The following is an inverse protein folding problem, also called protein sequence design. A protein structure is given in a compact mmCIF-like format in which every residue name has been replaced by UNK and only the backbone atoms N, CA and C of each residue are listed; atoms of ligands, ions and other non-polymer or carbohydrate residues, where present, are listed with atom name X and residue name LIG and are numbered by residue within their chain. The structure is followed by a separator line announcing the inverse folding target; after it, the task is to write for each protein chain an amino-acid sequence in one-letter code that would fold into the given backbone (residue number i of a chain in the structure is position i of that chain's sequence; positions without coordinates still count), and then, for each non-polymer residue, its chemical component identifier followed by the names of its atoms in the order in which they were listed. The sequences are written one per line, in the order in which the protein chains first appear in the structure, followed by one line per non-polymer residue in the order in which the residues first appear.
data_IF_164009513446
#
_entry.id   IF_164009513446
#
_cell.length_a   1.000
_cell.length_b   1.000
_cell.length_c   1.000
_cell.angle_alpha   90.00
_cell.angle_beta   90.00
_cell.angle_gamma   90.00
#
_symmetry.space_group_name_H-M   'P 1'
#
loop_
_entity.id
_entity.type
_entity.pdbx_description
1 polymer ?
#
# COMPACT_ATOMS: atom_id res chain seq x y z
N UNK A 1 -12.01 14.89 -20.42
CA UNK A 1 -11.97 13.95 -19.47
C UNK A 1 -12.20 12.56 -20.21
N UNK A 2 -10.46 12.00 -20.52
CA UNK A 2 -10.71 10.79 -20.85
C UNK A 2 -10.75 9.67 -20.11
N UNK A 3 -11.63 9.17 -19.50
CA UNK A 3 -11.78 8.06 -18.11
C UNK A 3 -10.93 6.51 -18.65
N UNK A 4 -9.29 7.40 -17.82
CA UNK A 4 -8.71 5.90 -18.36
C UNK A 4 -8.75 4.49 -17.62
N UNK A 5 -9.55 4.49 -16.29
CA UNK A 5 -9.68 3.44 -16.02
C UNK A 5 -11.39 3.14 -16.02
N UNK A 6 -11.43 1.59 -16.19
CA UNK A 6 -13.08 1.39 -16.42
C UNK A 6 -13.21 0.55 -15.26
N UNK A 7 -14.41 0.72 -14.16
CA UNK A 7 -14.75 -0.58 -13.48
C UNK A 7 -15.33 -2.22 -14.35
N UNK A 8 -15.04 -3.12 -13.39
CA UNK A 8 -15.35 -4.51 -14.16
C UNK A 8 -16.58 -4.87 -13.82
N UNK A 9 -17.41 -5.10 -14.69
CA UNK A 9 -18.94 -4.99 -14.31
C UNK A 9 -19.18 -6.16 -13.50
N UNK A 10 -18.20 -6.96 -12.79
CA UNK A 10 -19.06 -8.02 -11.68
C UNK A 10 -18.40 -7.37 -10.65
N UNK A 11 -18.06 -5.99 -10.44
CA UNK A 11 -17.75 -5.49 -8.49
C UNK A 11 -18.80 -5.43 -7.77
N UNK A 12 -18.61 -5.98 -6.74
CA UNK A 12 -17.08 -6.10 -6.00
C UNK A 12 -17.06 -7.75 -6.15
N UNK A 13 -15.73 -7.88 -6.32
CA UNK A 13 -14.84 -9.22 -7.17
C UNK A 13 -14.24 -10.15 -5.95
N UNK A 14 -14.31 -9.46 -4.70
CA UNK A 14 -14.21 -10.31 -2.84
C UNK A 14 -15.18 -9.22 -2.26
N UNK A 15 -15.64 -9.87 -0.80
CA UNK A 15 -16.32 -9.66 0.06
C UNK A 15 -16.12 -10.44 1.12
N UNK A 16 -16.63 -9.81 2.31
CA UNK A 16 -16.72 -10.33 3.54
C UNK A 16 -17.47 -11.52 3.42
N UNK A 17 -18.59 -12.01 2.69
CA UNK A 17 -18.98 -13.04 2.58
C UNK A 17 -18.22 -13.98 2.49
N UNK A 18 -16.92 -14.08 1.40
CA UNK A 18 -16.15 -14.82 0.52
C UNK A 18 -14.67 -15.14 1.94
N UNK A 19 -14.57 -14.53 2.85
CA UNK A 19 -13.92 -15.10 4.20
C UNK A 19 -14.05 -16.42 4.70
N UNK A 20 -13.36 -16.87 4.97
CA UNK A 20 -13.56 -18.22 5.70
C UNK A 20 -14.08 -18.47 7.19
N UNK A 21 -14.36 -16.89 7.75
CA UNK A 21 -14.26 -16.16 9.23
C UNK A 21 -15.65 -15.60 9.30
N UNK A 22 -15.91 -15.25 10.76
CA UNK A 22 -17.11 -14.30 10.76
C UNK A 22 -16.53 -12.94 10.62
N UNK A 23 -16.68 -12.24 9.83
CA UNK A 23 -15.46 -10.65 9.43
C UNK A 23 -16.65 -9.65 9.32
N UNK A 24 -16.38 -8.17 9.55
CA UNK A 24 -17.25 -6.96 9.17
C UNK A 24 -16.46 -6.90 7.76
N UNK A 25 -15.91 -6.94 7.08
CA UNK A 25 -15.55 -6.67 5.66
C UNK A 25 -14.17 -6.82 5.38
N UNK A 26 -13.98 -6.79 3.53
CA UNK A 26 -12.92 -7.42 3.49
C UNK A 26 -12.43 -6.22 2.19
N UNK A 27 -11.13 -5.55 2.00
CA UNK A 27 -11.10 -4.46 1.10
C UNK A 27 -9.95 -4.32 1.16
N UNK A 28 -8.95 -3.41 0.33
CA UNK A 28 -7.51 -2.25 0.20
C UNK A 28 -6.61 -3.69 -0.13
N UNK A 29 -6.72 -4.58 -0.97
CA UNK A 29 -5.94 -5.53 -1.22
C UNK A 29 -4.79 -4.97 -2.01
N UNK A 30 -3.79 -5.39 -1.35
CA UNK A 30 -2.40 -5.56 -2.53
C UNK A 30 -2.27 -7.08 -3.22
N UNK A 31 -1.98 -6.67 -5.19
CA UNK A 31 -2.26 -7.40 -5.66
C UNK A 31 -0.68 -7.46 -6.55
N UNK A 32 -0.61 -9.01 -6.79
CA UNK A 32 0.31 -9.34 -7.29
C UNK A 32 -0.39 -10.77 -8.23
N UNK A 33 1.27 -11.28 -9.29
CA UNK A 33 0.93 -12.54 -9.78
C UNK A 33 1.79 -13.52 -9.34
N UNK A 34 1.45 -14.78 -9.11
CA UNK A 34 2.54 -15.85 -8.38
C UNK A 34 1.90 -17.08 -9.19
N UNK A 35 2.98 -18.08 -9.90
CA UNK A 35 2.58 -19.06 -10.57
C UNK A 35 1.67 -19.05 -11.13
N UNK A 36 1.32 -17.99 -12.49
CA UNK A 36 0.02 -17.87 -13.27
C UNK A 36 -0.96 -17.64 -12.58
N UNK A 37 -1.37 -17.35 -11.67
CA UNK A 37 -3.04 -17.15 -10.60
C UNK A 37 -2.34 -15.70 -9.80
N UNK A 38 -3.36 -14.89 -10.24
CA UNK A 38 -3.42 -13.47 -9.26
C UNK A 38 -4.10 -14.04 -7.79
N UNK A 39 -3.24 -13.28 -6.84
CA UNK A 39 -3.13 -13.69 -5.68
C UNK A 39 -2.78 -11.72 -4.96
N UNK A 40 -4.51 -11.52 -4.31
CA UNK A 40 -4.87 -10.56 -2.98
C UNK A 40 -4.07 -10.92 -2.21
N UNK A 41 -3.89 -9.84 -1.29
CA UNK A 41 -3.66 -9.55 -0.09
C UNK A 41 -4.55 -9.02 0.98
N UNK A 42 -5.81 -9.41 1.22
CA UNK A 42 -6.30 -8.48 1.34
C UNK A 42 -6.90 -8.32 3.09
N UNK A 43 -6.87 -6.59 3.57
CA UNK A 43 -7.35 -6.29 4.57
C UNK A 43 -8.60 -6.59 5.14
N UNK A 44 -8.64 -7.35 5.78
CA UNK A 44 -9.97 -8.44 6.35
C UNK A 44 -10.32 -7.54 7.83
N UNK A 45 -11.15 -7.00 8.11
CA UNK A 45 -11.55 -6.40 9.58
C UNK A 45 -12.45 -7.04 10.17
N UNK A 46 -12.56 -7.45 11.33
CA UNK A 46 -13.23 -8.58 12.37
C UNK A 46 -14.48 -7.27 12.78
N UNK A 47 -15.33 -8.26 13.57
CA UNK A 47 -16.54 -7.12 14.50
C UNK A 47 -16.31 -6.18 15.03
N UNK A 48 -15.24 -6.48 15.60
CA UNK A 48 -14.61 -5.36 17.07
C UNK A 48 -13.68 -4.42 16.20
N UNK A 49 -13.65 -4.56 14.94
CA UNK A 49 -12.67 -3.58 14.07
C UNK A 49 -11.03 -3.88 13.84
N UNK A 50 -10.90 -4.87 14.32
CA UNK A 50 -9.64 -5.12 14.35
C UNK A 50 -9.32 -5.80 12.83
N UNK A 51 -8.08 -5.48 12.51
CA UNK A 51 -7.15 -5.89 11.19
C UNK A 51 -6.71 -7.14 10.94
N UNK A 52 -6.69 -8.00 9.88
CA UNK A 52 -5.72 -8.93 9.55
C UNK A 52 -5.33 -9.12 8.07
N UNK A 53 -4.75 -9.22 7.59
CA UNK A 53 -4.19 -9.67 6.13
C UNK A 53 -4.36 -11.09 5.58
N UNK A 54 -4.98 -11.35 4.71
CA UNK A 54 -5.62 -12.61 4.32
C UNK A 54 -5.11 -12.46 3.20
N UNK A 55 -5.23 -13.57 2.62
CA UNK A 55 -4.32 -14.54 0.87
C UNK A 55 -5.56 -14.89 0.29
N UNK A 56 -6.02 -14.61 -1.00
CA UNK A 56 -6.69 -14.47 -2.01
C UNK A 56 -5.98 -15.04 -3.43
N UNK A 57 -6.74 -16.31 -3.67
CA UNK A 57 -6.14 -16.74 -5.41
C UNK A 57 -6.74 -16.62 -6.57
N UNK A 58 -7.11 -16.16 -7.28
CA UNK A 58 -7.71 -16.74 -8.79
C UNK A 58 -7.00 -16.42 -10.11
N UNK A 59 -7.47 -17.52 -10.34
CA UNK A 59 -6.78 -17.94 -12.04
C UNK A 59 -7.35 -16.88 -12.98
N UNK A 60 -8.11 -16.21 -12.98
CA UNK A 60 -8.06 -14.95 -13.73
C UNK A 60 -8.31 -13.60 -13.37
N UNK A 61 -8.23 -13.19 -11.57
CA UNK A 61 -8.45 -11.90 -10.88
C UNK A 61 -9.50 -11.21 -10.88
N UNK A 62 -10.83 -11.96 -11.24
CA UNK A 62 -12.07 -11.54 -11.06
C UNK A 62 -12.76 -12.63 -10.33
N UNK A 63 -12.78 -13.92 -10.74
CA UNK A 63 -13.85 -15.12 -10.10
C UNK A 63 -12.72 -15.95 -9.76
N UNK A 64 -14.08 -17.00 -8.84
CA UNK A 64 -13.48 -18.31 -8.23
C UNK A 64 -12.45 -17.92 -7.13
N UNK A 65 -12.85 -17.30 -6.20
CA UNK A 65 -11.49 -16.42 -5.31
C UNK A 65 -11.72 -17.88 -4.47
N UNK A 66 -9.97 -18.40 -4.24
CA UNK A 66 -9.83 -19.51 -3.19
C UNK A 66 -9.03 -18.68 -1.79
N UNK A 67 -9.82 -18.62 -1.15
CA UNK A 67 -9.22 -17.79 0.04
C UNK A 67 -8.67 -18.87 1.10
N UNK A 68 -7.50 -18.18 1.53
CA UNK A 68 -6.57 -19.19 2.81
C UNK A 68 -7.82 -19.36 3.63
N UNK A 69 -7.22 -20.88 4.91
CA UNK A 69 -8.36 -20.94 5.98
C UNK A 69 -8.02 -19.96 7.09
N UNK A 70 -6.52 -19.29 6.94
CA UNK A 70 -6.31 -18.25 7.85
C UNK A 70 -5.28 -17.20 7.77
N UNK A 71 -5.32 -16.47 8.40
CA UNK A 71 -4.92 -15.01 8.14
C UNK A 71 -3.06 -15.15 8.02
N UNK A 72 -2.65 -14.70 6.84
CA UNK A 72 -1.10 -14.27 6.56
C UNK A 72 -0.22 -13.34 7.10
N UNK A 73 -0.83 -12.35 7.63
CA UNK A 73 -0.23 -11.79 9.20
C UNK A 73 -1.44 -11.21 9.75
N UNK A 74 -1.35 -11.65 11.06
CA UNK A 74 -1.86 -11.75 12.40
C UNK A 74 -1.23 -10.55 13.51
N UNK A 75 -1.95 -10.11 14.62
CA UNK A 75 -1.24 -9.18 15.37
C UNK A 75 -0.31 -10.22 16.30
N UNK A 76 1.10 -9.63 16.41
CA UNK A 76 1.93 -10.69 17.16
C UNK A 76 2.51 -9.85 17.98
N UNK A 77 2.93 -8.65 17.39
CA UNK A 77 4.05 -7.63 18.31
C UNK A 77 3.12 -6.59 19.13
N UNK A 78 3.37 -5.86 19.95
CA UNK A 78 2.88 -4.59 20.86
C UNK A 78 2.86 -3.49 19.79
N UNK A 79 2.83 -3.62 18.56
CA UNK A 79 2.59 -2.31 17.53
C UNK A 79 2.07 -2.33 16.79
N UNK A 80 1.19 -3.64 16.68
CA UNK A 80 0.00 -4.52 15.94
C UNK A 80 -1.27 -4.60 16.49
N UNK A 81 -1.35 -4.52 17.96
CA UNK A 81 -2.01 -4.65 18.76
C UNK A 81 -3.72 -4.36 18.04
N UNK A 82 -4.22 -3.10 17.42
CA UNK A 82 -5.31 -3.33 16.57
C UNK A 82 -5.67 -3.55 15.04
N UNK A 83 -4.46 -4.12 14.52
CA UNK A 83 -4.43 -4.64 13.55
C UNK A 83 -2.91 -4.66 12.37
N UNK A 84 -3.04 -5.47 11.45
CA UNK A 84 -2.36 -5.42 10.17
C UNK A 84 -3.22 -5.06 9.26
N UNK A 85 -2.68 -3.77 9.07
CA UNK A 85 -3.48 -3.02 7.97
C UNK A 85 -2.59 -2.88 6.93
N UNK A 86 -3.12 -2.69 5.41
CA UNK A 86 -2.93 -2.04 4.01
C UNK A 86 -1.47 -2.48 3.31
N UNK A 87 -1.63 -3.99 3.53
CA UNK A 87 -0.12 -4.24 2.75
C UNK A 87 0.07 -3.91 1.43
N UNK A 88 1.56 -4.12 1.08
CA UNK A 88 1.69 -3.65 -0.53
C UNK A 88 2.52 -4.68 -0.43
N UNK A 89 2.59 -5.34 -1.82
CA UNK A 89 3.66 -6.27 -1.91
C UNK A 89 4.59 -5.82 -2.75
N UNK A 90 5.66 -6.25 -3.02
CA UNK A 90 6.82 -5.92 -4.04
C UNK A 90 7.64 -7.05 -4.12
N UNK A 91 7.52 -7.71 -5.53
CA UNK A 91 8.33 -8.82 -5.28
C UNK A 91 9.92 -7.85 -5.54
N UNK A 92 11.21 -8.31 -5.03
CA UNK A 92 12.36 -8.23 -5.08
C UNK A 92 13.55 -9.35 -5.65
N UNK A 93 13.80 -8.52 -6.70
CA UNK A 93 14.77 -10.16 -7.78
C UNK A 93 15.71 -10.45 -7.16
N UNK A 94 16.20 -8.91 -6.72
CA UNK A 94 17.76 -9.33 -5.34
C UNK A 94 17.68 -10.10 -4.37
N UNK A 95 16.73 -10.34 -3.85
CA UNK A 95 16.22 -11.21 -3.04
C UNK A 95 15.77 -12.08 -3.06
N UNK A 96 15.09 -12.32 -4.21
CA UNK A 96 14.05 -13.64 -4.89
C UNK A 96 12.70 -13.75 -3.90
N UNK A 97 12.29 -12.78 -3.29
CA UNK A 97 11.15 -12.60 -2.64
C UNK A 97 10.15 -11.37 -2.07
N UNK A 98 9.27 -11.68 -2.26
CA UNK A 98 7.86 -10.72 -1.66
C UNK A 98 8.15 -10.03 0.01
N UNK A 99 8.27 -8.69 -0.71
CA UNK A 99 8.73 -7.98 0.39
C UNK A 99 6.82 -6.89 0.49
N UNK A 100 6.79 -7.27 2.04
CA UNK A 100 5.03 -6.40 2.50
C UNK A 100 5.53 -5.69 3.17
N UNK A 101 4.92 -4.24 2.87
CA UNK A 101 5.14 -3.10 3.75
C UNK A 101 4.02 -3.34 4.03
N UNK A 102 3.42 -2.80 5.54
CA UNK A 102 2.09 -2.86 5.77
C UNK A 102 2.26 -2.23 6.99
N UNK A 103 0.67 -1.46 7.39
CA UNK A 103 0.69 -0.71 8.67
C UNK A 103 0.46 -1.53 10.20
N UNK A 104 1.37 -1.19 10.96
CA UNK A 104 1.04 -2.30 11.97
C UNK A 104 0.68 -1.10 12.75
N UNK A 105 -0.39 -1.22 13.09
CA UNK A 105 -1.28 -0.35 14.09
C UNK A 105 -1.55 -0.51 15.06
N UNK A 106 -1.45 0.22 16.72
CA UNK A 106 -1.77 0.17 18.00
C UNK A 106 -2.22 1.07 18.43
N UNK A 107 -2.13 1.39 19.93
CA UNK A 107 -2.29 2.75 20.93
C UNK A 107 -1.12 3.23 21.03
N UNK A 108 -0.20 3.04 20.40
CA UNK A 108 1.08 3.71 19.96
C UNK A 108 0.95 4.60 18.49
N UNK A 109 0.05 4.51 17.66
CA UNK A 109 -0.46 4.87 16.37
C UNK A 109 0.27 4.20 15.30
N UNK A 110 -0.22 4.30 14.23
CA UNK A 110 -0.09 3.75 12.57
C UNK A 110 1.83 3.67 12.55
N UNK A 111 2.36 2.43 12.52
CA UNK A 111 3.36 2.75 12.15
C UNK A 111 3.86 1.26 10.78
N UNK A 112 4.79 2.26 9.85
CA UNK A 112 5.33 1.21 8.91
C UNK A 112 6.35 0.42 9.48
N UNK A 113 5.84 -1.19 8.85
CA UNK A 113 6.24 -2.39 9.05
C UNK A 113 6.63 -3.12 8.17
N UNK A 114 7.56 -3.92 8.05
CA UNK A 114 7.79 -4.89 6.87
C UNK A 114 7.98 -6.40 7.26
N UNK A 115 7.26 -7.42 6.07
CA UNK A 115 8.07 -8.59 6.29
C UNK A 115 8.16 -9.07 4.90
N UNK A 116 8.73 -10.49 4.83
CA UNK A 116 9.12 -10.89 3.89
C UNK A 116 8.62 -12.85 3.71
N UNK A 117 8.18 -12.77 2.41
CA UNK A 117 7.54 -14.03 1.70
C UNK A 117 8.23 -14.85 0.88
N UNK A 118 8.03 -15.76 0.05
CA UNK A 118 8.84 -16.32 -0.50
C UNK A 118 7.26 -17.30 -1.18
N UNK A 119 6.45 -17.56 -0.83
CA UNK A 119 5.36 -18.30 -1.16
C UNK A 119 3.95 -17.93 -0.44
N UNK A 120 3.63 -17.13 0.35
CA UNK A 120 2.64 -16.54 1.21
C UNK A 120 2.12 -17.35 1.72
N UNK A 121 2.06 -18.18 2.30
CA UNK A 121 2.50 -19.27 3.44
C UNK A 121 2.69 -19.31 4.64
N UNK A 122 4.39 -18.84 4.47
CA UNK A 122 4.91 -18.32 6.16
C UNK A 122 5.15 -17.25 5.91
N UNK A 123 6.19 -16.42 6.39
CA UNK A 123 5.81 -14.59 6.84
C UNK A 123 7.06 -14.78 7.57
N UNK A 124 8.34 -14.09 7.58
CA UNK A 124 9.35 -13.44 8.01
C UNK A 124 9.06 -11.87 8.21
N UNK A 125 8.52 -11.39 10.01
CA UNK A 125 8.80 -10.66 10.14
C UNK A 125 9.80 -9.54 10.03
N UNK A 126 10.20 -8.44 9.38
CA UNK A 126 11.50 -8.01 10.10
C UNK A 126 11.08 -6.71 10.75
N UNK A 127 9.42 -6.42 11.17
CA UNK A 127 8.88 -5.23 12.25
C UNK A 127 8.76 -4.15 11.88
N UNK A 128 8.69 -3.07 12.97
CA UNK A 128 8.52 -1.62 12.65
C UNK A 128 9.73 -1.47 12.17
N UNK A 129 9.86 -0.56 10.53
CA UNK A 129 11.05 0.30 10.36
C UNK A 129 10.80 1.86 10.06
N UNK A 130 9.58 2.14 9.98
CA UNK A 130 9.80 3.45 10.52
C UNK A 130 8.39 4.01 11.40
N UNK A 131 9.03 4.73 12.29
CA UNK A 131 8.05 5.03 13.77
C UNK A 131 6.84 6.10 13.37
N UNK A 132 5.76 5.52 14.43
CA UNK A 132 4.34 6.35 14.31
C UNK A 132 4.22 7.69 13.93
N UNK A 133 3.88 8.80 13.64
CA UNK A 133 2.25 8.30 12.64
C UNK A 133 2.67 8.30 10.92
N UNK A 134 2.40 7.07 10.66
CA UNK A 134 3.09 6.60 9.26
C UNK A 134 2.71 5.44 8.88
N UNK A 135 2.27 5.55 7.63
CA UNK A 135 1.62 4.63 6.59
C UNK A 135 1.67 4.65 5.31
N UNK A 136 0.76 4.12 4.54
CA UNK A 136 0.65 3.91 2.94
C UNK A 136 2.34 3.71 2.19
N UNK A 137 2.70 3.17 2.78
CA UNK A 137 4.61 2.65 2.62
C UNK A 137 4.20 1.62 1.55
N UNK A 138 5.26 1.56 0.51
CA UNK A 138 5.47 0.07 -0.37
C UNK A 138 7.17 0.58 -1.14
N UNK A 139 7.60 -0.52 -1.09
CA UNK A 139 9.06 -0.64 -1.14
C UNK A 139 9.19 -0.42 -2.86
N UNK A 140 10.04 -0.03 -3.30
CA UNK A 140 10.30 -0.19 -4.67
C UNK A 140 10.93 -1.39 -5.24
N UNK A 141 10.82 -1.71 -6.30
CA UNK A 141 10.99 -2.95 -6.70
C UNK A 141 12.85 -3.97 -7.04
N UNK A 142 13.92 -2.64 -6.66
CA UNK A 142 14.69 -2.82 -6.84
C UNK A 142 15.90 -1.33 -6.01
N UNK A 143 17.11 -1.58 -5.87
CA UNK A 143 17.77 -0.83 -5.13
C UNK A 143 17.80 0.31 -6.51
N UNK A 144 18.11 1.08 -5.90
CA UNK A 144 18.07 2.87 -6.67
C UNK A 144 19.52 3.71 -6.05
N UNK A 145 20.35 3.76 -6.81
CA UNK A 145 22.06 4.27 -6.09
C UNK A 145 22.58 3.53 -4.98
N UNK A 146 22.36 2.11 -5.45
CA UNK A 146 22.97 0.88 -4.16
C UNK A 146 21.68 0.92 -2.96
N UNK A 147 20.92 2.34 -2.96
CA UNK A 147 20.12 2.22 -1.45
C UNK A 147 18.82 1.30 -1.78
N UNK A 148 18.12 0.68 -0.84
CA UNK A 148 16.31 0.42 -0.41
C UNK A 148 15.78 1.42 -0.81
N UNK A 149 15.05 1.63 -1.82
CA UNK A 149 14.19 2.95 -1.27
C UNK A 149 12.50 2.70 -1.31
N UNK A 150 11.97 3.38 -0.23
CA UNK A 150 10.74 2.91 0.59
C UNK A 150 9.99 4.09 0.39
N UNK A 151 8.57 4.15 -0.76
CA UNK A 151 7.13 5.22 -0.60
C UNK A 151 6.88 5.11 0.98
N UNK A 152 6.80 6.25 1.47
CA UNK A 152 5.86 6.64 2.99
C UNK A 152 5.11 7.57 3.16
N UNK A 153 4.21 7.48 4.37
CA UNK A 153 3.26 8.88 4.45
C UNK A 153 3.04 9.24 5.64
N UNK A 154 4.45 9.66 6.47
CA UNK A 154 4.59 10.70 7.86
C UNK A 154 3.48 11.53 8.00
N UNK A 155 2.57 11.64 9.00
CA UNK A 155 1.58 12.93 9.28
C UNK A 155 3.06 14.14 9.73
N UNK A 156 3.32 15.11 8.66
CA UNK A 156 3.54 16.19 9.31
C UNK A 156 3.13 16.85 8.75
N UNK A 157 3.44 18.61 10.19
CA UNK A 157 3.12 19.83 10.03
C UNK A 157 1.58 19.53 9.91
N UNK A 158 0.73 18.35 10.59
CA UNK A 158 -0.79 17.84 10.22
C UNK A 158 -1.12 17.46 9.27
N UNK A 159 -0.31 17.22 8.24
CA UNK A 159 -0.78 17.19 6.96
C UNK A 159 0.03 15.40 6.69
N UNK A 160 -0.90 14.90 5.75
CA UNK A 160 -0.01 13.72 4.86
C UNK A 160 0.09 14.05 3.94
N UNK A 161 1.57 13.97 3.82
CA UNK A 161 2.37 14.38 2.15
C UNK A 161 3.12 12.78 2.08
N UNK A 162 3.62 12.49 0.88
CA UNK A 162 4.47 11.28 0.13
C UNK A 162 5.61 11.42 0.66
N UNK A 163 6.38 10.86 1.44
CA UNK A 163 8.10 11.00 1.02
C UNK A 163 8.64 9.74 0.32
N UNK A 164 10.07 9.55 0.65
CA UNK A 164 10.81 8.63 0.19
C UNK A 164 11.85 8.30 1.76
N UNK A 165 12.30 7.10 2.10
CA UNK A 165 13.58 7.06 3.17
C UNK A 165 14.56 5.89 1.97
N UNK A 166 15.69 6.26 2.63
CA UNK A 166 16.25 4.97 1.63
C UNK A 166 16.95 4.00 2.81
N UNK A 167 17.85 2.69 2.87
CA UNK A 167 17.94 2.01 3.42
C UNK A 167 19.06 1.42 2.75
N UNK A 168 20.18 0.73 3.58
CA UNK A 168 20.95 0.02 2.83
C UNK A 168 20.99 -1.24 3.20
N UNK A 169 19.83 -1.72 4.34
CA UNK A 169 19.63 -3.19 4.41
C UNK A 169 18.25 -3.63 4.83
N UNK A 170 17.69 -2.83 4.80
CA UNK A 170 15.95 -3.10 5.09
C UNK A 170 15.56 -2.86 6.21
N UNK A 171 16.31 -2.45 7.13
CA UNK A 171 16.54 -2.01 8.20
C UNK A 171 16.73 -0.56 8.93
N UNK A 172 17.76 -0.02 9.00
CA UNK A 172 17.71 1.42 9.47
C UNK A 172 17.10 1.99 7.97
N UNK A 173 16.69 3.04 8.17
CA UNK A 173 15.77 3.82 7.10
C UNK A 173 16.29 5.36 7.61
N UNK A 174 16.71 6.04 6.58
CA UNK A 174 16.93 7.55 6.61
C UNK A 174 17.17 8.55 4.88
N UNK A 175 17.21 9.34 5.07
CA UNK A 175 17.78 10.37 3.92
C UNK A 175 16.21 10.80 3.36
N UNK A 176 15.74 10.85 4.43
CA UNK A 176 13.67 11.26 4.38
C UNK A 176 14.24 12.22 3.20
N UNK A 177 12.94 12.24 2.20
CA UNK A 177 12.61 13.40 1.14
C UNK A 177 11.45 13.67 0.60
N UNK A 178 10.75 14.50 0.94
CA UNK A 178 9.21 14.68 0.10
C UNK A 178 9.11 14.49 -0.93
N UNK A 179 8.05 13.44 -1.77
CA UNK A 179 8.20 13.41 -2.89
C UNK A 179 6.79 14.42 -3.72
N UNK A 180 5.64 14.57 -3.13
CA UNK A 180 4.35 14.69 -3.33
C UNK A 180 4.16 15.42 -1.71
N UNK A 181 3.56 16.85 -2.57
CA UNK A 181 2.50 17.47 -0.90
C UNK A 181 1.79 17.27 -1.69
N UNK A 182 0.27 17.41 -0.99
CA UNK A 182 -1.31 17.59 -0.76
C UNK A 182 -0.87 19.06 -1.04
N UNK A 183 -2.01 19.56 -2.04
CA UNK A 183 -1.95 20.96 -3.11
C UNK A 183 -2.84 21.75 -1.90
N UNK A 184 -3.78 21.40 -0.82
CA UNK A 184 -4.36 22.36 0.05
C UNK A 184 -5.47 22.94 -0.98
N UNK A 185 -6.34 23.52 -0.09
CA UNK A 185 -7.81 23.98 -0.47
C UNK A 185 -8.43 23.45 -1.12
N UNK A 186 -8.99 23.53 -2.32
CA UNK A 186 -10.08 23.21 -3.07
C UNK A 186 -9.97 21.92 -4.12
N UNK A 187 -8.27 21.27 -4.16
CA UNK A 187 -8.12 20.36 -4.73
C UNK A 187 -8.58 18.90 -4.08
N UNK A 188 -8.83 17.86 -5.36
CA UNK A 188 -9.13 16.96 -4.79
C UNK A 188 -8.48 16.02 -4.13
N UNK A 189 -7.64 16.21 -3.78
CA UNK A 189 -6.16 15.43 -3.31
C UNK A 189 -5.44 16.58 -1.97
N UNK A 190 -6.42 17.56 -1.94
CA UNK A 190 -5.92 19.02 -0.85
C UNK A 190 -5.80 18.90 0.54
N UNK A 191 -6.44 17.32 1.09
CA UNK A 191 -6.28 17.56 2.77
C UNK A 191 -4.92 16.36 3.15
N UNK A 192 -5.04 15.37 2.20
CA UNK A 192 -3.91 14.37 2.41
C UNK A 192 -3.55 13.50 0.81
N UNK A 193 -2.56 12.88 1.05
CA UNK A 193 -2.54 12.14 -0.24
C UNK A 193 -1.60 10.83 0.34
N UNK A 194 -1.24 9.70 -0.17
CA UNK A 194 -0.81 8.40 0.18
C UNK A 194 -0.33 7.45 -1.23
N UNK A 195 0.74 6.07 -0.76
CA UNK A 195 0.83 6.14 -1.68
C UNK A 195 -0.73 4.64 -2.12
N UNK A 196 -0.77 4.52 -3.49
CA UNK A 196 -1.64 3.30 -3.76
C UNK A 196 -0.91 1.45 -3.77
N UNK A 197 -0.38 1.27 -4.89
CA UNK A 197 -0.25 0.36 -5.47
C UNK A 197 1.61 0.85 -4.96
N UNK A 198 2.19 -0.32 -5.77
CA UNK A 198 3.51 -0.12 -5.08
C UNK A 198 4.20 0.58 -6.54
N UNK A 199 5.29 1.35 -6.62
CA UNK A 199 5.73 1.97 -7.83
C UNK A 199 5.93 1.05 -9.35
N UNK A 200 5.71 1.70 -10.01
CA UNK A 200 5.68 0.70 -11.20
C UNK A 200 6.59 1.68 -12.40
N UNK A 201 7.86 0.71 -12.19
CA UNK A 201 8.99 0.70 -13.54
C UNK A 201 8.31 0.95 -14.86
N UNK A 202 8.79 2.14 -15.50
CA UNK A 202 8.26 2.08 -17.08
C UNK A 202 9.63 3.33 -17.51
N UNK A 203 9.52 3.42 -18.50
CA UNK A 203 11.10 3.76 -19.33
C UNK A 203 11.05 5.53 -19.36
N UNK A 204 9.90 5.86 -18.65
CA UNK A 204 9.85 7.04 -18.77
C UNK A 204 10.13 7.54 -17.25
N UNK A 205 10.28 6.39 -16.40
CA UNK A 205 10.29 6.64 -14.61
C UNK A 205 9.41 5.64 -13.55
N UNK A 206 9.30 6.61 -12.46
CA UNK A 206 8.59 5.20 -11.73
C UNK A 206 7.28 6.14 -11.66
N UNK A 207 5.93 5.33 -12.20
CA UNK A 207 4.86 5.67 -12.10
C UNK A 207 3.87 5.36 -10.54
N UNK A 208 3.83 5.88 -9.99
CA UNK A 208 2.85 5.99 -8.67
C UNK A 208 1.31 6.04 -9.40
N UNK A 209 0.73 5.03 -8.73
CA UNK A 209 -0.81 5.68 -8.28
C UNK A 209 -1.05 5.60 -7.10
N UNK A 210 -1.42 7.13 -6.49
CA UNK A 210 -0.95 7.55 -5.37
C UNK A 210 -2.75 7.95 -5.17
N UNK A 211 -3.59 8.02 -3.36
CA UNK A 211 -4.42 8.02 -3.69
C UNK A 211 -4.77 9.73 -2.94
N UNK A 212 -5.49 10.37 -3.49
CA UNK A 212 -5.62 12.07 -2.84
C UNK A 212 -7.13 12.21 -1.94
N UNK A 213 -7.45 12.60 -1.08
CA UNK A 213 -8.43 12.94 0.29
C UNK A 213 -8.80 14.56 -0.32
N UNK A 214 -10.15 14.71 -0.11
CA UNK A 214 -10.91 15.91 -0.16
C UNK A 214 -11.69 15.91 1.09
N UNK A 215 -11.30 16.89 1.99
CA UNK A 215 -12.35 17.03 3.13
C UNK A 215 -13.80 17.86 2.70
N UNK A 216 -14.55 16.71 3.13
CA UNK A 216 -16.13 17.69 2.72
C UNK A 216 -16.60 18.15 4.15
N UNK A 217 -17.93 18.11 4.46
CA UNK A 217 -18.84 18.82 5.41
C UNK A 217 -19.27 17.32 5.66
N UNK A 218 -19.72 16.29 5.01
CA UNK A 218 -19.82 15.20 5.39
C UNK A 218 -19.23 13.93 5.41
N UNK A 219 -17.61 13.99 5.87
CA UNK A 219 -16.52 12.89 5.92
C UNK A 219 -15.51 13.22 4.46
N UNK A 220 -14.34 12.32 4.34
CA UNK A 220 -13.23 12.65 3.32
C UNK A 220 -14.04 11.84 2.47
N UNK A 221 -13.48 12.46 1.06
CA UNK A 221 -13.64 11.67 0.11
C UNK A 221 -12.47 11.10 -0.93
N UNK A 222 -12.13 10.02 -1.17
CA UNK A 222 -11.06 8.93 -1.53
C UNK A 222 -11.29 9.30 -3.28
N UNK A 223 -9.82 9.82 -3.50
CA UNK A 223 -9.73 9.46 -5.35
C UNK A 223 -8.68 9.08 -5.38
N UNK A 224 -8.85 8.63 -6.59
CA UNK A 224 -7.35 8.38 -7.34
C UNK A 224 -6.36 9.30 -8.32
N UNK A 225 -5.11 9.74 -8.55
CA UNK A 225 -4.49 10.13 -9.09
C UNK A 225 -2.76 9.59 -9.99
N UNK A 226 -2.26 10.09 -10.73
CA UNK A 226 -1.27 9.54 -11.24
C UNK A 226 0.19 10.64 -11.22
N UNK A 227 1.32 10.21 -10.72
CA UNK A 227 2.31 10.61 -10.58
C UNK A 227 3.84 10.17 -11.15
N UNK A 228 4.64 10.48 -11.96
CA UNK A 228 5.72 10.51 -12.52
C UNK A 228 7.14 10.53 -11.49
N UNK A 229 7.40 9.71 -11.08
CA UNK A 229 8.70 10.25 -10.67
C UNK A 229 10.23 9.88 -11.47
N UNK A 230 11.01 10.49 -11.54
CA UNK A 230 12.47 10.28 -11.98
C UNK A 230 12.95 8.63 -11.63
N UNK A 231 13.34 7.96 -12.70
CA UNK A 231 14.03 6.93 -12.75
C UNK A 231 15.26 6.82 -11.73
N UNK A 232 15.75 7.63 -11.82
CA UNK A 232 17.44 7.86 -11.06
C UNK A 232 17.28 8.48 -9.57
N UNK A 233 16.59 9.99 -9.85
CA UNK A 233 16.34 10.65 -9.01
C UNK A 233 14.41 10.82 -8.41
N UNK A 234 14.29 9.12 -7.52
CA UNK A 234 13.28 9.25 -7.60
C UNK A 234 12.43 10.38 -5.80
N UNK A 235 13.28 10.95 -5.55
CA UNK A 235 12.72 12.22 -5.07
C UNK A 235 12.16 13.58 -6.08
N UNK A 236 12.18 13.57 -7.26
CA UNK A 236 12.25 14.41 -7.92
C UNK A 236 10.48 13.50 -9.51
N UNK A 237 9.46 14.34 -8.75
CA UNK A 237 8.48 14.45 -9.56
C UNK A 237 8.49 15.16 -10.96
N UNK A 238 8.54 14.30 -11.93
CA UNK A 238 8.15 14.92 -13.49
C UNK A 238 6.99 15.14 -13.86
N UNK A 239 6.02 14.57 -13.24
CA UNK A 239 4.78 14.47 -14.11
C UNK A 239 3.57 14.04 -12.88
N UNK A 240 2.52 14.75 -12.60
CA UNK A 240 1.62 14.80 -11.71
C UNK A 240 0.00 14.91 -12.79
N UNK A 241 -0.91 14.44 -11.93
CA UNK A 241 -2.00 14.76 -13.03
C UNK A 241 -3.00 15.84 -11.99
N UNK A 242 -3.55 16.83 -12.84
CA UNK A 242 -4.41 17.84 -12.26
C UNK A 242 -5.97 16.85 -12.05
N UNK A 243 -6.10 16.30 -12.25
CA UNK A 243 -7.81 15.68 -12.45
C UNK A 243 -7.17 14.09 -11.63
N UNK A 244 -8.32 13.22 -10.95
CA UNK A 244 -8.55 12.05 -10.87
C UNK A 244 -8.51 11.09 -11.87
N UNK A 245 -7.85 10.23 -12.14
CA UNK A 245 -8.39 9.37 -13.11
C UNK A 245 -9.08 7.99 -13.36
N UNK A 246 -9.64 7.92 -11.86
CA UNK A 246 -10.34 6.39 -11.62
C UNK A 246 -11.89 7.47 -11.00
N UNK A 247 -13.27 7.45 -11.62
CA UNK A 247 -14.26 7.94 -10.71
C UNK A 247 -14.94 7.01 -10.55
#
# INVERSE_FOLDING_TARGET
MTELFHRHPANPLLTAADIPAHVASAFNPAATEIDGEVLLLVRVEDARGLSVLWVARSRDGVSDWRVDESPLLFPVEIYEEWGCEDGRITFVPELGEWVIAYTAYSHLGPAVALARTRDFQSVERLGVVLSPENKDAALFPRRIDGQWVLLHRPVSGGTGHMWLASSPDLVHWGHANVVLRARGAAWWDGARIGGGAQPLETPEGWLLLYHGVKQMVSGPVYRVGLALLDRDQPWHAVARTDEWVFA
#
